data_IF_114310632362
#
_entry.id   IF_114310632362
#
_cell.length_a   1.000
_cell.length_b   1.000
_cell.length_c   1.000
_cell.angle_alpha   90.00
_cell.angle_beta   90.00
_cell.angle_gamma   90.00
#
_symmetry.space_group_name_H-M   'P 1'
#
loop_
_entity.id
_entity.type
_entity.pdbx_description
1 polymer ?
#
# COMPACT_ATOMS: atom_id res chain seq x y z
N UNK A 1 5.70 21.06 -18.90
CA UNK A 1 5.73 19.83 -18.59
C UNK A 1 5.13 18.75 -19.27
N UNK A 2 6.19 17.90 -19.67
CA UNK A 2 6.02 16.70 -20.26
C UNK A 2 4.84 15.41 -19.94
N UNK A 3 3.60 15.32 -19.77
CA UNK A 3 3.00 14.10 -19.73
C UNK A 3 3.77 12.65 -19.74
N UNK A 4 4.69 11.83 -19.03
CA UNK A 4 5.13 10.33 -19.80
C UNK A 4 4.39 9.52 -19.74
N UNK A 5 4.18 8.36 -20.91
CA UNK A 5 3.96 7.48 -20.82
C UNK A 5 4.79 6.22 -19.86
N UNK A 6 3.83 5.63 -18.75
CA UNK A 6 4.30 4.96 -18.00
C UNK A 6 5.41 3.95 -18.71
N UNK A 7 5.01 3.45 -19.76
CA UNK A 7 5.91 2.42 -20.85
C UNK A 7 7.14 2.83 -21.27
N UNK A 8 6.94 3.97 -21.03
CA UNK A 8 8.66 4.72 -21.26
C UNK A 8 9.35 4.65 -19.31
N UNK A 9 9.16 3.95 -18.94
CA UNK A 9 9.74 3.48 -17.10
C UNK A 9 10.55 2.24 -17.41
N UNK A 10 9.84 1.37 -18.18
CA UNK A 10 10.76 0.06 -18.49
C UNK A 10 11.89 -0.02 -17.89
N UNK A 11 12.81 1.15 -18.65
CA UNK A 11 14.15 1.05 -18.55
C UNK A 11 14.57 2.03 -17.31
N UNK A 12 14.03 2.69 -16.45
CA UNK A 12 14.21 3.66 -15.60
C UNK A 12 13.23 3.08 -14.21
N UNK A 13 14.00 2.07 -13.62
CA UNK A 13 13.52 1.58 -12.34
C UNK A 13 13.52 2.82 -11.24
N UNK A 14 14.74 3.15 -10.82
CA UNK A 14 14.59 4.76 -10.12
C UNK A 14 13.40 5.09 -10.26
N UNK A 15 13.41 6.07 -11.72
CA UNK A 15 11.86 7.16 -11.56
C UNK A 15 11.14 5.85 -10.85
N UNK A 16 10.73 4.90 -11.45
CA UNK A 16 9.67 4.35 -10.30
C UNK A 16 9.40 3.87 -9.18
N UNK A 17 10.84 4.08 -8.30
CA UNK A 17 10.42 3.67 -6.80
C UNK A 17 10.57 5.76 -6.37
N UNK A 18 11.23 6.61 -7.56
CA UNK A 18 10.44 8.20 -7.30
C UNK A 18 9.27 8.26 -7.40
N UNK A 19 8.36 7.86 -8.32
CA UNK A 19 7.23 8.08 -8.22
C UNK A 19 6.07 7.40 -7.45
N UNK A 20 6.58 5.96 -6.77
CA UNK A 20 6.09 5.27 -5.71
C UNK A 20 6.28 6.11 -3.93
N UNK A 21 7.58 6.20 -4.37
CA UNK A 21 8.23 7.32 -3.05
C UNK A 21 7.13 8.58 -2.91
N UNK A 22 7.34 9.66 -3.98
CA UNK A 22 6.53 10.44 -3.65
C UNK A 22 4.56 10.09 -3.48
N UNK A 23 4.25 8.98 -4.09
CA UNK A 23 2.50 9.04 -3.92
C UNK A 23 2.62 8.82 -2.56
N UNK A 24 3.75 7.34 -2.05
CA UNK A 24 3.78 7.30 -0.05
C UNK A 24 3.54 8.22 0.65
N UNK A 25 4.59 9.57 0.48
CA UNK A 25 4.92 10.61 0.80
C UNK A 25 3.59 11.67 1.19
N UNK A 26 2.63 11.80 -0.12
CA UNK A 26 1.52 12.54 -0.11
C UNK A 26 0.25 11.60 1.07
N UNK A 27 0.38 10.26 0.85
CA UNK A 27 -0.85 9.49 1.81
C UNK A 27 -0.27 9.49 2.77
N UNK A 28 1.24 9.42 3.33
CA UNK A 28 1.81 9.45 4.74
C UNK A 28 1.27 11.38 5.42
N UNK A 29 1.35 12.58 4.22
CA UNK A 29 0.86 13.64 4.85
C UNK A 29 -0.59 13.76 5.09
N UNK A 30 -1.15 13.22 4.46
CA UNK A 30 -2.47 13.07 4.55
C UNK A 30 -3.15 12.50 5.84
N UNK A 31 -2.21 11.69 5.89
CA UNK A 31 -2.92 10.46 7.37
C UNK A 31 -2.43 11.32 8.77
N UNK A 32 -1.57 11.90 8.53
CA UNK A 32 -0.24 12.51 9.24
C UNK A 32 -1.56 13.87 9.82
N UNK A 33 -2.02 14.29 8.88
CA UNK A 33 -2.87 15.61 9.03
C UNK A 33 -4.36 15.22 9.58
N UNK A 34 -4.36 13.63 9.37
CA UNK A 34 -5.89 13.76 9.50
C UNK A 34 -5.85 12.82 10.90
N UNK A 35 -4.87 12.65 11.45
CA UNK A 35 -4.59 11.81 12.82
C UNK A 35 -5.29 11.74 14.06
N UNK A 36 -5.73 13.51 14.59
CA UNK A 36 -6.25 13.15 15.72
C UNK A 36 -8.06 13.05 15.16
N UNK A 37 -8.64 13.07 14.47
CA UNK A 37 -9.47 12.96 13.94
C UNK A 37 -9.78 11.61 13.54
N UNK A 38 -8.96 11.01 12.84
CA UNK A 38 -8.43 9.30 13.14
C UNK A 38 -8.80 8.78 14.62
N UNK A 39 -7.63 9.21 15.08
CA UNK A 39 -8.02 8.69 16.76
C UNK A 39 -9.18 8.74 17.50
N UNK A 40 -10.32 9.96 17.25
CA UNK A 40 -11.42 10.61 17.45
C UNK A 40 -12.39 9.46 16.96
N UNK A 41 -12.56 9.10 15.99
CA UNK A 41 -13.31 8.62 14.93
C UNK A 41 -13.32 6.61 15.51
N UNK A 42 -12.08 6.14 15.85
CA UNK A 42 -11.57 5.26 16.48
C UNK A 42 -12.15 5.16 17.89
N UNK A 43 -11.94 5.82 18.48
CA UNK A 43 -12.18 5.68 19.94
C UNK A 43 -14.03 5.68 19.72
N UNK A 44 -14.80 6.43 19.03
CA UNK A 44 -16.43 6.69 19.28
C UNK A 44 -16.97 5.61 18.08
N UNK A 45 -16.75 5.08 17.15
CA UNK A 45 -17.47 4.63 16.37
C UNK A 45 -17.77 2.76 16.73
N UNK A 46 -18.75 2.17 16.56
CA UNK A 46 -18.95 1.13 17.09
C UNK A 46 -18.81 -0.11 15.93
N UNK A 47 -18.76 0.65 14.58
CA UNK A 47 -18.79 -0.14 13.22
C UNK A 47 -17.46 -1.34 13.28
N UNK A 48 -17.36 -2.36 12.39
CA UNK A 48 -16.06 -3.11 12.17
C UNK A 48 -14.74 -2.25 12.16
N UNK A 49 -13.71 -2.75 12.99
CA UNK A 49 -12.42 -2.13 12.46
C UNK A 49 -11.95 -2.17 11.33
N UNK A 50 -11.89 -2.96 10.64
CA UNK A 50 -11.83 -2.72 9.11
C UNK A 50 -12.66 -1.71 8.45
N UNK A 51 -13.49 -1.70 8.73
CA UNK A 51 -14.96 -0.76 7.60
C UNK A 51 -13.84 1.01 8.16
N UNK A 52 -14.08 0.93 9.38
CA UNK A 52 -13.70 2.57 10.12
C UNK A 52 -12.25 2.86 9.58
N UNK A 53 -11.62 1.85 9.32
CA UNK A 53 -10.53 1.86 8.93
C UNK A 53 -10.56 2.62 7.20
N UNK A 54 -11.57 1.58 6.30
CA UNK A 54 -11.19 2.26 5.10
C UNK A 54 -11.93 3.75 4.90
N UNK A 55 -13.05 4.10 5.69
CA UNK A 55 -13.77 5.40 6.16
C UNK A 55 -13.03 6.94 6.38
N UNK A 56 -11.84 6.30 7.25
CA UNK A 56 -10.48 6.98 7.50
C UNK A 56 -9.57 7.64 6.39
N UNK A 57 -9.08 6.57 6.05
CA UNK A 57 -8.59 6.41 4.57
C UNK A 57 -9.18 7.16 3.43
N UNK A 58 -9.95 6.49 2.92
CA UNK A 58 -11.02 7.65 2.38
C UNK A 58 -11.40 9.28 2.60
N UNK A 59 -11.57 9.47 4.15
CA UNK A 59 -11.76 11.31 4.40
C UNK A 59 -10.58 12.03 4.06
N UNK A 60 -9.24 11.14 4.51
CA UNK A 60 -8.21 11.72 4.99
C UNK A 60 -7.44 12.45 3.05
N UNK A 61 -7.40 11.24 2.84
CA UNK A 61 -7.68 11.14 1.14
C UNK A 61 -8.14 12.36 0.43
N UNK A 62 -9.46 12.04 0.33
CA UNK A 62 -10.11 13.32 -0.28
C UNK A 62 -10.06 14.57 -0.30
N UNK A 63 -9.42 15.08 1.62
CA UNK A 63 -9.41 16.06 2.02
C UNK A 63 -8.34 16.93 1.27
N UNK A 64 -7.39 15.66 1.61
CA UNK A 64 -5.87 16.49 0.97
C UNK A 64 -6.20 16.80 -0.60
N UNK A 65 -6.91 16.20 -1.42
CA UNK A 65 -7.08 16.20 -3.16
C UNK A 65 -5.90 16.02 -3.91
N UNK A 66 -6.32 15.15 -5.02
CA UNK A 66 -5.22 14.72 -5.59
C UNK A 66 -5.88 15.51 -7.18
N UNK A 67 -4.99 15.45 -8.10
CA UNK A 67 -5.20 15.85 -9.62
C UNK A 67 -5.80 14.96 -10.24
N UNK A 68 -7.46 14.69 -10.61
CA UNK A 68 -8.01 13.47 -10.82
C UNK A 68 -7.81 13.45 -12.46
N UNK A 69 -7.44 12.12 -12.71
CA UNK A 69 -7.98 11.61 -14.49
C UNK A 69 -9.22 11.11 -14.68
N UNK A 70 -10.27 11.37 -15.62
CA UNK A 70 -11.69 11.34 -15.46
C UNK A 70 -11.45 9.62 -15.85
N UNK A 71 -10.77 8.84 -15.61
CA UNK A 71 -11.58 7.39 -15.75
C UNK A 71 -11.38 6.81 -14.48
N UNK A 72 -12.41 5.64 -14.45
CA UNK A 72 -12.76 4.52 -13.30
C UNK A 72 -11.86 3.94 -13.24
N UNK A 73 -11.43 3.31 -12.31
CA UNK A 73 -11.03 2.66 -11.57
C UNK A 73 -11.89 1.20 -11.01
N UNK A 74 -11.64 -0.18 -12.01
CA UNK A 74 -11.95 -1.40 -11.66
C UNK A 74 -11.56 -2.19 -10.17
N UNK A 75 -11.97 -2.69 -9.74
CA UNK A 75 -11.22 -3.62 -8.30
C UNK A 75 -12.18 -3.63 -6.97
N UNK A 76 -11.87 -4.45 -5.99
CA UNK A 76 -12.15 -4.54 -4.88
C UNK A 76 -11.35 -3.59 -3.50
N UNK A 77 -10.71 -2.86 -3.82
CA UNK A 77 -9.62 -2.21 -3.13
C UNK A 77 -9.93 -0.76 -2.97
N UNK A 78 -10.31 -0.65 -1.01
CA UNK A 78 -11.15 0.22 -0.62
C UNK A 78 -10.93 1.83 -1.04
N UNK A 79 -10.01 2.25 -1.39
CA UNK A 79 -9.82 3.40 -2.02
C UNK A 79 -8.75 3.44 -3.18
N UNK A 80 -9.58 3.80 -4.53
CA UNK A 80 -8.63 4.28 -5.87
C UNK A 80 -8.88 5.04 -6.42
N UNK A 81 -7.70 5.78 -7.03
CA UNK A 81 -7.66 6.70 -8.15
C UNK A 81 -7.20 6.88 -9.08
N UNK A 82 -7.50 7.20 -10.42
CA UNK A 82 -6.68 7.92 -11.28
C UNK A 82 -5.95 9.06 -11.26
N UNK A 83 -5.18 9.21 -11.27
CA UNK A 83 -4.30 10.86 -11.09
C UNK A 83 -3.53 11.10 -12.18
N UNK A 84 -2.71 12.83 -11.99
CA UNK A 84 -1.78 12.79 -12.61
C UNK A 84 -0.74 12.50 -10.95
N UNK A 85 0.35 12.31 -11.20
CA UNK A 85 1.91 12.47 -10.19
C UNK A 85 2.77 13.47 -11.04
N UNK A 86 2.92 14.61 -10.40
CA UNK A 86 3.45 15.68 -10.88
C UNK A 86 4.99 15.55 -10.40
N UNK A 87 6.04 14.95 -10.93
CA UNK A 87 7.49 15.56 -10.83
C UNK A 87 7.81 16.83 -10.94
N UNK A 88 9.04 17.56 -10.78
CA UNK A 88 9.73 18.88 -11.23
C UNK A 88 9.50 18.35 -12.84
N UNK A 89 9.88 17.19 -13.07
CA UNK A 89 10.13 17.34 -14.92
C UNK A 89 9.23 16.69 -15.87
N UNK A 90 8.48 15.93 -14.89
CA UNK A 90 7.09 15.62 -15.82
C UNK A 90 5.77 15.15 -14.83
N UNK A 91 4.90 14.86 -15.75
CA UNK A 91 3.52 14.17 -14.97
C UNK A 91 3.29 13.03 -15.67
N UNK A 92 3.26 12.03 -14.68
CA UNK A 92 2.83 10.62 -14.92
C UNK A 92 1.49 9.64 -15.25
N UNK A 93 0.68 9.15 -15.37
CA UNK A 93 -0.48 8.94 -15.54
C UNK A 93 -0.88 7.84 -14.32
N UNK A 94 -0.69 7.87 -12.83
CA UNK A 94 -1.00 6.76 -12.39
C UNK A 94 -2.15 6.11 -11.49
N UNK A 95 -2.96 4.71 -11.70
CA UNK A 95 -3.67 4.22 -11.03
C UNK A 95 -3.02 3.67 -9.22
N UNK A 96 -3.58 4.98 -8.66
CA UNK A 96 -3.53 4.64 -7.56
C UNK A 96 -4.55 3.75 -6.62
N UNK A 97 -3.85 2.88 -5.96
CA UNK A 97 -4.61 2.01 -5.26
C UNK A 97 -4.52 1.92 -3.69
N UNK A 98 -4.82 2.37 -2.88
CA UNK A 98 -4.67 2.33 -0.93
C UNK A 98 -5.74 1.39 -0.65
N UNK A 99 -5.10 0.41 -0.08
CA UNK A 99 -5.57 -0.93 0.51
C UNK A 99 -5.52 -0.43 2.38
N UNK A 100 -6.98 -0.61 2.90
CA UNK A 100 -6.74 -0.45 4.44
C UNK A 100 -6.97 -1.55 5.27
N UNK A 101 -6.74 -1.37 6.47
CA UNK A 101 -6.08 -3.11 7.61
C UNK A 101 -6.15 -2.06 8.86
N UNK A 102 -7.10 -2.78 10.00
CA UNK A 102 -6.99 -2.64 10.97
C UNK A 102 -6.90 -3.74 11.85
N UNK A 103 -5.44 -3.77 12.65
CA UNK A 103 -4.96 -5.00 13.56
C UNK A 103 -5.33 -4.30 14.65
N UNK A 104 -5.15 -5.11 15.73
CA UNK A 104 -4.65 -5.30 17.15
C UNK A 104 -2.87 -4.83 17.06
N UNK A 105 -2.25 -4.13 17.65
CA UNK A 105 -0.63 -3.62 17.91
C UNK A 105 0.10 -4.66 17.72
N UNK A 106 -0.35 -5.64 18.50
CA UNK A 106 0.07 -7.71 18.51
C UNK A 106 0.74 -8.13 16.88
N UNK A 107 -0.15 -7.77 15.45
CA UNK A 107 -0.13 -7.81 14.99
C UNK A 107 0.20 -6.64 13.71
N UNK A 108 0.76 -5.83 13.91
CA UNK A 108 0.88 -4.38 13.14
C UNK A 108 2.20 -4.47 12.49
N UNK A 109 3.27 -6.02 12.32
CA UNK A 109 4.46 -5.83 11.90
C UNK A 109 4.35 -6.61 10.51
N UNK A 110 2.71 -6.97 9.99
CA UNK A 110 2.63 -7.53 8.99
C UNK A 110 1.56 -7.22 8.72
N UNK A 111 1.08 -6.82 7.16
CA UNK A 111 -0.13 -6.86 6.64
C UNK A 111 -0.31 -8.49 5.40
N UNK A 112 -1.79 -8.72 5.63
CA UNK A 112 -1.97 -9.55 5.00
C UNK A 112 -2.87 -9.35 3.49
N UNK A 113 -2.38 -9.98 2.34
CA UNK A 113 -2.99 -9.58 1.07
C UNK A 113 -3.03 -10.63 0.27
N UNK A 114 -4.26 -10.73 -0.40
CA UNK A 114 -4.65 -11.54 -1.77
C UNK A 114 -3.74 -10.77 -3.57
N UNK A 115 -3.79 -12.02 -4.10
CA UNK A 115 -2.87 -12.21 -5.03
C UNK A 115 -3.36 -11.26 -6.00
N UNK A 116 -4.45 -10.61 -5.54
CA UNK A 116 -5.29 -9.41 -6.79
C UNK A 116 -5.06 -8.38 -6.35
N UNK A 117 -4.32 -7.72 -5.17
CA UNK A 117 -3.39 -7.28 -4.44
C UNK A 117 -2.39 -6.51 -4.85
N UNK A 118 -1.88 -7.54 -5.35
CA UNK A 118 -0.49 -7.47 -5.80
C UNK A 118 -0.02 -7.54 -7.71
N UNK A 119 0.78 -6.78 -7.80
CA UNK A 119 1.26 -6.61 -9.61
C UNK A 119 2.76 -7.38 -9.47
N UNK A 120 3.55 -7.61 -8.36
CA UNK A 120 4.45 -8.70 -8.22
C UNK A 120 4.18 -9.98 -8.29
N UNK A 121 4.73 -10.84 -8.73
CA UNK A 121 5.45 -11.91 -8.30
C UNK A 121 5.83 -12.80 -6.60
N UNK A 122 5.07 -13.44 -6.01
CA UNK A 122 5.17 -14.16 -4.47
C UNK A 122 6.03 -14.91 -5.14
N UNK A 123 7.15 -14.84 -4.29
CA UNK A 123 8.49 -16.05 -4.42
C UNK A 123 8.88 -16.39 -2.80
N UNK A 124 8.38 -17.11 -2.66
CA UNK A 124 9.06 -17.68 -1.07
C UNK A 124 9.20 -19.12 -0.88
N UNK A 125 9.89 -19.24 0.43
CA UNK A 125 9.83 -20.89 0.83
C UNK A 125 8.44 -21.13 1.43
N UNK A 126 7.82 -21.91 1.38
CA UNK A 126 5.92 -22.31 2.15
C UNK A 126 6.26 -23.65 2.59
N UNK A 127 6.49 -24.40 4.19
CA UNK A 127 5.91 -25.88 4.10
C UNK A 127 7.66 -26.18 3.75
N UNK A 128 9.02 -25.72 3.56
CA UNK A 128 10.37 -26.79 2.71
C UNK A 128 9.96 -26.29 1.43
N UNK A 129 8.91 -25.76 0.28
CA UNK A 129 9.17 -25.79 -0.93
C UNK A 129 9.01 -24.39 -1.29
N UNK A 130 9.93 -24.17 -2.64
CA UNK A 130 9.58 -22.88 -3.04
C UNK A 130 8.61 -22.83 -3.77
N UNK A 131 8.10 -21.58 -3.74
CA UNK A 131 6.50 -21.61 -4.54
C UNK A 131 6.93 -19.82 -5.13
N UNK A 132 6.24 -19.97 -6.30
CA UNK A 132 6.36 -18.68 -7.39
C UNK A 132 4.48 -18.53 -7.57
N UNK A 133 4.30 -17.32 -7.51
CA UNK A 133 2.49 -17.20 -7.85
C UNK A 133 2.47 -15.75 -8.30
N UNK A 134 2.29 -16.10 -9.42
CA UNK A 134 2.30 -14.46 -10.02
C UNK A 134 0.84 -13.43 -9.51
N UNK A 135 1.10 -12.10 -9.37
CA UNK A 135 0.23 -11.14 -9.17
C UNK A 135 -0.38 -11.24 -10.17
N UNK A 136 -2.26 -10.85 -9.46
CA UNK A 136 -3.36 -10.67 -10.44
C UNK A 136 -3.26 -8.82 -10.96
N UNK A 137 -2.97 -7.79 -10.19
CA UNK A 137 -3.17 -6.86 -10.65
C UNK A 137 -1.69 -6.04 -11.74
N UNK A 138 -2.18 -5.50 -12.59
CA UNK A 138 -1.64 -5.09 -14.13
C UNK A 138 -0.66 -4.36 -13.71
N UNK A 139 0.92 -4.63 -13.74
CA UNK A 139 2.01 -3.41 -13.89
C UNK A 139 1.79 -2.03 -13.96
N UNK A 140 0.92 -1.89 -15.07
CA UNK A 140 0.71 -0.47 -16.35
C UNK A 140 -0.43 -1.24 -16.30
N UNK A 141 -1.70 -0.35 -15.90
CA UNK A 141 -3.30 -0.61 -16.44
C UNK A 141 -3.16 0.22 -17.35
N UNK A 142 -3.85 -0.50 -18.50
CA UNK A 142 -4.56 -0.11 -19.79
C UNK A 142 -6.27 0.56 -19.64
N UNK A 143 -6.73 1.55 -20.21
CA UNK A 143 -7.90 2.02 -20.03
C UNK A 143 -8.23 2.97 -21.32
N UNK A 144 -9.05 2.55 -21.71
CA UNK A 144 -9.84 3.70 -22.88
C UNK A 144 -8.40 4.76 -23.98
N UNK A 145 -7.58 3.59 -24.10
CA UNK A 145 -5.88 3.75 -24.81
C UNK A 145 -4.91 4.49 -23.82
N UNK A 146 -5.41 5.17 -22.52
CA UNK A 146 -4.15 5.56 -21.88
C UNK A 146 -4.11 4.49 -20.87
N UNK A 147 -2.73 4.92 -20.24
CA UNK A 147 -1.63 3.92 -19.49
C UNK A 147 -1.74 4.52 -18.47
N UNK A 148 -1.66 3.76 -17.15
CA UNK A 148 -1.57 4.02 -16.13
C UNK A 148 -0.51 3.39 -15.40
N UNK A 149 0.72 4.04 -14.65
CA UNK A 149 1.49 3.16 -13.69
C UNK A 149 0.23 2.67 -12.27
N UNK A 150 0.76 1.24 -11.68
CA UNK A 150 -0.37 0.87 -10.32
C UNK A 150 0.70 1.21 -9.56
N UNK A 151 0.42 2.01 -8.55
CA UNK A 151 0.82 2.30 -7.21
C UNK A 151 0.21 1.44 -6.01
N UNK A 152 0.55 1.06 -5.58
CA UNK A 152 0.10 0.13 -4.32
C UNK A 152 0.63 0.62 -2.66
N UNK A 153 -0.33 0.91 -2.41
CA UNK A 153 -0.10 1.76 -0.59
C UNK A 153 -1.07 0.69 0.28
N UNK A 154 -0.51 0.37 1.38
CA UNK A 154 -1.53 -0.32 2.72
C UNK A 154 -1.12 0.44 3.51
N UNK A 155 -2.44 0.88 4.34
CA UNK A 155 -2.75 1.63 5.40
C UNK A 155 -2.91 0.78 6.51
N UNK A 156 -2.49 0.77 7.65
CA UNK A 156 -2.94 -0.34 8.52
C UNK A 156 -2.73 0.37 9.57
N UNK A 157 -3.80 0.65 10.49
CA UNK A 157 -4.12 1.41 11.82
C UNK A 157 -3.95 -0.01 12.71
N UNK A 158 -2.83 0.39 13.81
CA UNK A 158 -2.42 -0.39 14.81
C UNK A 158 -3.32 0.38 16.01
N UNK A 159 -4.59 -0.81 16.48
CA UNK A 159 -4.84 -0.28 17.87
C UNK A 159 -4.87 -1.45 19.06
N UNK A 160 -4.90 -0.52 20.31
CA UNK A 160 -5.32 -1.03 21.46
C UNK A 160 -6.76 -1.17 22.11
N UNK A 161 -7.48 -2.87 22.26
CA UNK A 161 -8.93 -2.83 22.48
C UNK A 161 -8.86 -3.37 24.01
N UNK A 162 -9.27 -2.35 25.12
CA UNK A 162 -9.68 -2.88 26.28
C UNK A 162 -11.09 -2.20 26.83
N UNK A 163 -11.22 -1.22 26.93
CA UNK A 163 -12.78 -0.79 26.86
C UNK A 163 -13.54 -0.01 26.27
N UNK A 164 -12.39 0.39 24.97
CA UNK A 164 -12.37 1.65 23.87
C UNK A 164 -11.17 1.14 23.03
N UNK A 165 -11.86 1.30 21.89
CA UNK A 165 -10.56 1.08 20.55
C UNK A 165 -9.10 2.70 20.51
N UNK A 166 -8.29 2.22 21.34
CA UNK A 166 -7.03 3.23 21.05
C UNK A 166 -6.46 3.15 20.26
N UNK A 167 -6.37 4.04 18.86
CA UNK A 167 -5.33 4.08 18.02
C UNK A 167 -4.01 4.47 18.50
N UNK A 168 -3.24 3.70 18.00
CA UNK A 168 -1.86 4.04 18.68
C UNK A 168 -0.77 4.29 17.62
N UNK A 169 -1.01 3.71 16.67
CA UNK A 169 -0.20 4.65 15.53
C UNK A 169 -0.37 4.19 13.96
N UNK A 170 -0.38 4.58 12.81
CA UNK A 170 -0.51 4.32 11.19
C UNK A 170 0.86 4.24 10.86
N UNK A 171 0.93 2.67 10.20
CA UNK A 171 1.82 2.29 9.50
C UNK A 171 1.10 2.52 7.87
N UNK A 172 2.41 2.64 7.12
CA UNK A 172 1.51 3.00 5.60
C UNK A 172 3.03 2.33 4.84
N UNK A 173 2.96 1.50 4.25
CA UNK A 173 3.77 1.03 3.37
C UNK A 173 3.49 0.93 1.43
N UNK A 174 4.30 1.38 0.90
CA UNK A 174 4.33 1.33 -0.53
C UNK A 174 4.99 0.08 -0.94
N UNK A 175 3.67 -1.31 -1.70
CA UNK A 175 4.26 -2.25 -1.63
C UNK A 175 4.55 -1.87 -3.71
N UNK A 176 6.05 -2.39 -3.51
CA UNK A 176 6.55 -2.06 -4.83
C UNK A 176 6.29 -2.54 -6.03
N UNK A 177 5.75 -2.17 -7.12
CA UNK A 177 5.17 -2.51 -8.57
C UNK A 177 6.13 -3.93 -9.16
N UNK A 178 5.27 -4.81 -9.76
CA UNK A 178 6.02 -5.66 -10.25
C UNK A 178 7.08 -5.52 -11.59
N UNK A 179 7.09 -4.00 -12.03
CA UNK A 179 8.64 -3.80 -12.62
C UNK A 179 9.73 -3.86 -11.76
N UNK A 180 9.20 -4.16 -10.50
CA UNK A 180 10.68 -3.68 -9.41
C UNK A 180 10.59 -5.35 -8.85
N UNK A 181 10.15 -6.21 -9.26
CA UNK A 181 10.76 -7.61 -8.96
C UNK A 181 12.22 -7.97 -8.26
N UNK A 182 12.74 -7.63 -9.08
CA UNK A 182 14.07 -8.48 -8.91
C UNK A 182 15.03 -7.49 -8.16
N UNK A 183 14.29 -6.11 -7.69
CA UNK A 183 15.08 -5.45 -6.19
C UNK A 183 14.51 -6.13 -5.02
N UNK A 184 13.28 -6.40 -5.40
CA UNK A 184 12.30 -7.03 -3.83
C UNK A 184 12.16 -8.60 -3.10
N UNK A 185 12.02 -9.27 -4.30
CA UNK A 185 12.05 -10.71 -4.25
C UNK A 185 12.19 -11.49 -5.95
N UNK A 186 13.41 -10.95 -6.29
CA UNK A 186 14.60 -11.92 -6.34
C UNK A 186 14.19 -13.22 -7.06
N UNK A 187 14.09 -14.36 -5.39
CA UNK A 187 14.32 -15.88 -5.54
C UNK A 187 13.49 -15.75 -3.91
N UNK A 188 13.63 -16.69 -3.96
CA UNK A 188 11.93 -17.32 -3.07
C UNK A 188 12.77 -16.79 -1.41
N UNK A 189 14.38 -17.06 -1.55
CA UNK A 189 15.40 -16.65 -0.12
C UNK A 189 15.67 -15.12 0.20
N UNK A 190 15.59 -14.23 -1.07
CA UNK A 190 15.28 -12.91 -1.05
C UNK A 190 13.95 -12.23 -0.87
N UNK A 191 13.09 -12.47 -0.18
CA UNK A 191 11.72 -11.69 0.18
C UNK A 191 11.25 -10.80 0.77
N UNK A 192 10.58 -9.95 0.63
CA UNK A 192 9.80 -9.40 1.61
C UNK A 192 8.20 -10.18 2.13
N UNK A 193 8.11 -11.60 1.76
CA UNK A 193 7.20 -12.07 1.85
C UNK A 193 7.07 -13.13 3.19
N UNK A 194 5.52 -13.56 4.07
CA UNK A 194 5.79 -14.30 4.81
C UNK A 194 4.57 -15.31 4.31
N UNK A 195 4.62 -16.35 4.42
CA UNK A 195 3.36 -17.08 4.53
C UNK A 195 1.97 -16.45 5.20
N UNK A 196 1.09 -16.96 4.47
CA UNK A 196 -0.33 -15.94 4.47
C UNK A 196 -1.05 -16.80 5.04
N UNK A 197 -2.05 -16.32 5.96
CA UNK A 197 -2.96 -17.18 6.94
C UNK A 197 -3.94 -17.81 5.71
N UNK A 198 -4.27 -18.70 4.91
CA UNK A 198 -5.55 -18.93 4.28
C UNK A 198 -5.16 -20.80 4.43
N UNK A 199 -5.86 -21.60 4.69
CA UNK A 199 -6.75 -22.48 4.34
C UNK A 199 -6.73 -23.04 3.38
N UNK A 200 -5.29 -23.50 2.14
CA UNK A 200 -5.66 -24.56 1.11
C UNK A 200 -6.55 -25.72 0.79
N UNK A 201 -6.48 -26.45 2.27
CA UNK A 201 -8.06 -27.43 2.14
C UNK A 201 -8.94 -26.78 2.02
N UNK A 202 -9.56 -25.76 2.74
CA UNK A 202 -10.53 -25.37 2.46
C UNK A 202 -11.17 -24.50 1.01
N UNK A 203 -10.42 -24.44 0.39
CA UNK A 203 -10.20 -23.76 -1.16
C UNK A 203 -10.23 -22.62 -1.26
N UNK A 204 -9.96 -21.91 -0.05
CA UNK A 204 -9.48 -20.05 -0.08
C UNK A 204 -8.67 -20.10 -0.54
N UNK A 205 -8.60 -18.68 -1.67
CA UNK A 205 -7.66 -17.88 -2.60
C UNK A 205 -6.26 -17.60 -1.65
N UNK A 206 -5.63 -17.80 -2.25
CA UNK A 206 -4.18 -17.77 -1.93
C UNK A 206 -3.79 -16.55 -1.40
N UNK A 207 -3.65 -16.19 -0.17
CA UNK A 207 -2.94 -15.31 0.62
C UNK A 207 -1.69 -15.11 1.01
N UNK A 208 -1.23 -13.83 1.05
CA UNK A 208 0.26 -13.89 1.46
C UNK A 208 0.33 -12.79 2.64
N UNK A 209 1.68 -12.48 3.34
CA UNK A 209 1.82 -11.36 4.10
C UNK A 209 2.80 -10.62 3.93
N UNK A 210 2.78 -9.44 3.64
CA UNK A 210 3.61 -8.58 3.22
C UNK A 210 4.66 -8.01 4.78
N UNK A 211 6.29 -8.56 4.93
CA UNK A 211 6.61 -8.30 6.18
C UNK A 211 7.36 -6.84 6.46
N UNK A 212 6.83 -6.25 6.80
CA UNK A 212 7.30 -4.82 7.27
C UNK A 212 8.76 -4.00 7.06
N UNK A 213 9.05 -5.22 8.05
CA UNK A 213 10.77 -5.13 8.93
C UNK A 213 11.79 -5.73 7.64
N UNK A 214 11.06 -6.91 6.53
CA UNK A 214 11.88 -6.99 5.49
C UNK A 214 11.84 -6.37 3.97
N UNK A 215 10.93 -5.36 4.17
CA UNK A 215 10.50 -4.52 3.17
C UNK A 215 11.30 -3.37 3.84
N UNK A 216 11.73 -2.54 4.76
CA UNK A 216 12.09 -1.56 5.23
C UNK A 216 13.94 -1.91 5.29
N UNK A 217 14.48 -3.19 5.35
CA UNK A 217 15.66 -3.81 4.93
C UNK A 217 16.17 -3.27 4.17
N UNK A 218 15.41 -3.32 2.82
CA UNK A 218 15.19 -3.02 1.56
C UNK A 218 15.15 -1.50 0.75
N UNK A 219 14.54 -1.09 2.09
CA UNK A 219 14.12 0.05 1.36
C UNK A 219 13.62 0.87 2.35
N UNK A 220 14.09 1.46 3.53
CA UNK A 220 13.55 1.70 4.70
C UNK A 220 11.88 3.34 4.52
N UNK A 221 11.96 3.58 3.36
CA UNK A 221 11.33 4.78 3.14
C UNK A 221 9.96 4.23 2.71
N UNK A 222 10.00 2.28 2.03
CA UNK A 222 8.98 2.04 1.71
C UNK A 222 7.75 2.11 2.91
N UNK A 223 8.25 1.66 4.58
CA UNK A 223 7.02 1.77 5.57
C UNK A 223 7.37 3.19 6.53
N UNK A 224 6.47 3.53 6.76
CA UNK A 224 6.62 4.74 7.51
C UNK A 224 5.49 4.57 8.74
N UNK A 225 5.92 4.87 10.00
CA UNK A 225 4.68 4.68 11.01
C UNK A 225 4.36 6.16 11.29
N UNK A 226 3.26 6.56 11.64
CA UNK A 226 2.57 7.49 11.98
C UNK A 226 2.64 7.61 13.30
N UNK A 227 2.97 8.41 14.15
CA UNK A 227 2.53 7.80 15.79
C UNK A 227 1.21 8.93 16.40
N UNK A 228 0.28 8.43 17.24
CA UNK A 228 -0.55 9.85 17.37
C UNK A 228 -0.20 10.33 18.48
N UNK A 229 -0.65 11.81 18.76
CA UNK A 229 -0.47 12.47 19.66
C UNK A 229 -0.13 12.42 20.88
N UNK A 230 0.90 13.25 21.91
CA UNK A 230 1.46 14.45 21.10
C UNK A 230 2.94 14.03 20.61
N UNK A 231 3.10 12.77 19.66
CA UNK A 231 4.59 12.31 19.15
C UNK A 231 4.70 13.00 17.74
N UNK A 232 5.29 13.74 17.27
CA UNK A 232 5.87 14.22 15.92
C UNK A 232 6.27 12.87 15.22
N UNK A 233 6.21 13.17 14.03
CA UNK A 233 6.27 12.13 12.92
C UNK A 233 7.42 12.76 11.98
N UNK A 234 8.55 11.84 11.60
CA UNK A 234 9.35 12.15 11.21
C UNK A 234 9.73 11.05 9.58
N UNK A 235 10.00 11.36 8.47
CA UNK A 235 9.73 10.44 7.55
C UNK A 235 11.27 9.73 7.69
N UNK A 236 11.00 8.54 7.59
CA UNK A 236 12.02 7.65 7.13
C UNK A 236 12.89 7.65 5.97
N UNK A 237 14.00 7.99 5.60
CA UNK A 237 14.62 7.82 4.20
C UNK A 237 15.27 5.92 3.91
#
# INVERSE_FOLDING_TARGET
MTTIDPHTLLDDLDRIEGIEKASLRMVAQALYDYREDAAFIFDAENDQVADIGEDITREALDRLGSSRVHQRLFGKVDYKRACYLFHPDFAVKQALFVDSKAEKVSGAGTATLQISQLSMTVKQIRAGEAISIPGRLPQIITLNYEHFLTTTIFVKYAYEESEKRNLRYIIIAALPNGLLQDRYNLHELDTIWLAGRNAPSLGEEFRVRLHFERLRQKAPWRVQNIPMQPQAYAWRE
#
